data_IF_870896454140
#
_entry.id   IF_870896454140
#
_cell.length_a   1.000
_cell.length_b   1.000
_cell.length_c   1.000
_cell.angle_alpha   90.00
_cell.angle_beta   90.00
_cell.angle_gamma   90.00
#
_symmetry.space_group_name_H-M   'P 1'
#
loop_
_entity.id
_entity.type
_entity.pdbx_description
1 polymer ?
#
# COMPACT_ATOMS: atom_id res chain seq x y z
N UNK A 1 28.74 -20.52 -13.03
CA UNK A 1 27.63 -19.08 -12.59
C UNK A 1 26.45 -18.85 -12.76
N UNK A 2 25.83 -19.58 -14.06
CA UNK A 2 24.84 -19.24 -14.87
C UNK A 2 23.88 -19.66 -14.17
N UNK A 3 23.95 -21.39 -13.92
CA UNK A 3 22.71 -22.43 -13.57
C UNK A 3 21.94 -21.22 -11.65
N UNK A 4 23.05 -20.85 -11.46
CA UNK A 4 22.07 -20.40 -10.10
C UNK A 4 21.51 -18.93 -10.15
N UNK A 5 21.71 -18.38 -11.30
CA UNK A 5 21.28 -17.20 -11.82
C UNK A 5 19.98 -17.44 -12.19
N UNK A 6 19.62 -18.55 -12.81
CA UNK A 6 18.76 -19.14 -13.71
C UNK A 6 17.66 -20.09 -12.72
N UNK A 7 18.22 -20.35 -11.84
CA UNK A 7 17.93 -21.49 -10.75
C UNK A 7 16.37 -19.79 -9.60
N UNK A 8 17.50 -18.84 -9.69
CA UNK A 8 16.62 -17.56 -8.77
C UNK A 8 16.05 -16.98 -9.56
N UNK A 9 16.53 -16.93 -10.73
CA UNK A 9 15.10 -16.42 -11.97
C UNK A 9 13.92 -17.27 -11.69
N UNK A 10 13.77 -18.41 -12.05
CA UNK A 10 12.81 -19.44 -12.08
C UNK A 10 11.89 -19.35 -10.70
N UNK A 11 12.75 -19.40 -9.61
CA UNK A 11 12.07 -19.17 -8.04
C UNK A 11 11.56 -17.77 -7.89
N UNK A 12 11.94 -16.52 -8.33
CA UNK A 12 11.20 -15.51 -8.34
C UNK A 12 10.52 -15.36 -9.14
N UNK A 13 10.22 -15.75 -10.32
CA UNK A 13 9.04 -15.86 -11.51
C UNK A 13 8.01 -16.64 -10.82
N UNK A 14 8.38 -17.73 -10.26
CA UNK A 14 7.12 -19.22 -9.41
C UNK A 14 6.80 -18.50 -8.64
N UNK A 15 7.21 -17.60 -7.54
CA UNK A 15 6.84 -16.97 -6.57
C UNK A 15 5.70 -15.43 -7.04
N UNK A 16 6.18 -14.82 -7.80
CA UNK A 16 5.31 -13.60 -8.68
C UNK A 16 4.35 -14.37 -9.15
N UNK A 17 4.12 -15.80 -9.56
CA UNK A 17 2.99 -15.95 -10.06
C UNK A 17 2.05 -16.83 -9.58
N UNK A 18 2.85 -17.60 -8.18
CA UNK A 18 1.76 -18.09 -7.30
C UNK A 18 1.31 -16.87 -6.41
N UNK A 19 1.73 -15.39 -5.91
CA UNK A 19 1.62 -14.72 -5.34
C UNK A 19 -0.06 -13.56 -6.10
N UNK A 20 0.21 -13.22 -7.76
CA UNK A 20 -0.87 -13.37 -8.50
C UNK A 20 -1.94 -13.88 -8.78
N UNK A 21 -1.56 -15.28 -8.32
CA UNK A 21 -2.67 -15.99 -8.64
C UNK A 21 -3.73 -16.08 -7.51
N UNK A 22 -2.76 -15.86 -6.35
CA UNK A 22 -3.50 -15.80 -4.78
C UNK A 22 -4.15 -14.28 -4.29
N UNK A 23 -3.42 -13.70 -5.24
CA UNK A 23 -4.56 -11.85 -4.68
C UNK A 23 -5.21 -11.35 -5.80
N UNK A 24 -4.95 -12.13 -7.21
CA UNK A 24 -5.69 -11.54 -8.24
C UNK A 24 -5.76 -9.99 -8.25
N UNK A 25 -6.70 -9.25 -7.97
CA UNK A 25 -6.64 -7.87 -8.44
C UNK A 25 -5.83 -7.02 -7.47
N UNK A 26 -5.48 -7.46 -6.17
CA UNK A 26 -4.79 -6.81 -5.19
C UNK A 26 -3.38 -6.96 -5.63
N UNK A 27 -2.67 -8.19 -6.64
CA UNK A 27 -1.91 -8.24 -6.66
C UNK A 27 -0.85 -6.83 -7.18
N UNK A 28 -1.37 -5.82 -7.90
CA UNK A 28 -0.60 -4.94 -8.17
C UNK A 28 -0.50 -3.83 -7.22
N UNK A 29 -1.96 -3.52 -6.46
CA UNK A 29 -2.08 -2.98 -5.09
C UNK A 29 -1.19 -3.02 -4.36
N UNK A 30 -0.90 -4.48 -3.77
CA UNK A 30 -0.29 -4.87 -2.41
C UNK A 30 1.42 -4.95 -3.10
N UNK A 31 1.72 -5.40 -4.19
CA UNK A 31 3.12 -4.89 -5.04
C UNK A 31 3.46 -3.36 -4.62
N UNK A 32 2.35 -2.30 -4.86
CA UNK A 32 2.94 -1.23 -5.04
C UNK A 32 2.70 -0.26 -3.50
N UNK A 33 2.16 -0.93 -2.64
CA UNK A 33 2.36 -0.60 -1.07
C UNK A 33 3.64 -1.33 -0.89
N UNK A 34 3.86 -2.46 -0.82
CA UNK A 34 5.27 -3.00 -0.27
C UNK A 34 6.21 -1.59 -0.74
N UNK A 35 6.53 -1.68 -2.31
CA UNK A 35 7.29 -0.81 -2.82
C UNK A 35 7.35 0.66 -2.19
N UNK A 36 6.36 1.35 -1.81
CA UNK A 36 6.33 2.69 -0.97
C UNK A 36 6.52 2.75 0.14
N UNK A 37 6.56 1.71 0.75
CA UNK A 37 6.99 1.61 2.58
C UNK A 37 8.57 1.46 2.93
N UNK A 38 8.72 0.37 1.52
CA UNK A 38 10.31 0.30 1.59
C UNK A 38 10.87 1.71 1.17
N UNK A 39 10.48 2.52 0.13
CA UNK A 39 11.03 3.52 -0.09
C UNK A 39 10.58 4.61 0.68
N UNK A 40 9.52 5.04 1.53
CA UNK A 40 9.32 5.77 2.61
C UNK A 40 10.24 5.59 3.40
N UNK A 41 10.41 4.02 4.24
CA UNK A 41 11.57 3.75 4.83
C UNK A 41 12.87 4.28 5.20
N UNK A 42 13.44 4.62 3.80
CA UNK A 42 14.52 4.40 3.29
C UNK A 42 14.49 6.14 3.39
N UNK A 43 13.70 6.79 2.50
CA UNK A 43 13.40 8.42 2.28
C UNK A 43 13.44 8.78 3.85
N UNK A 44 12.56 8.45 5.04
CA UNK A 44 11.80 9.08 6.29
C UNK A 44 13.63 8.38 7.06
N UNK A 45 14.74 7.57 6.70
CA UNK A 45 15.55 7.42 7.96
C UNK A 45 17.06 8.39 6.99
N UNK A 46 17.29 8.80 5.49
CA UNK A 46 17.81 9.93 5.29
C UNK A 46 17.77 11.09 5.60
N UNK A 47 16.09 11.57 5.66
CA UNK A 47 15.76 12.73 6.16
C UNK A 47 15.77 12.90 7.73
N UNK A 48 15.76 12.02 8.41
CA UNK A 48 16.16 11.96 9.87
C UNK A 48 17.17 12.81 9.99
N UNK A 49 18.43 12.01 9.33
CA UNK A 49 19.77 12.73 9.21
C UNK A 49 19.74 14.02 8.44
N UNK A 50 19.12 14.63 7.83
CA UNK A 50 19.24 15.76 7.23
C UNK A 50 18.45 16.98 8.43
N UNK A 51 17.45 16.22 9.00
CA UNK A 51 16.82 17.32 10.16
C UNK A 51 17.62 16.96 11.76
N UNK A 52 18.53 16.31 11.22
CA UNK A 52 19.76 16.12 13.17
C UNK A 52 19.03 15.43 13.66
N UNK A 53 18.00 14.45 13.33
CA UNK A 53 17.59 13.75 14.33
C UNK A 53 18.36 12.52 14.93
N UNK A 54 18.35 12.12 15.97
CA UNK A 54 18.61 10.98 16.48
C UNK A 54 18.17 9.94 16.22
N UNK A 55 18.62 8.96 15.20
CA UNK A 55 17.45 7.95 14.88
C UNK A 55 18.19 6.70 15.87
N UNK A 56 17.39 6.37 16.89
CA UNK A 56 17.18 5.30 17.79
C UNK A 56 16.55 4.01 17.20
N UNK A 57 17.10 2.75 17.65
CA UNK A 57 16.31 1.83 16.86
C UNK A 57 14.85 1.36 17.58
N UNK A 58 14.73 1.98 18.87
CA UNK A 58 13.37 1.82 19.53
C UNK A 58 11.88 2.72 17.95
N UNK A 59 12.14 3.65 17.51
CA UNK A 59 11.87 4.68 16.86
C UNK A 59 11.82 4.02 15.60
N UNK A 60 12.95 3.72 14.92
CA UNK A 60 13.19 2.70 13.68
C UNK A 60 11.68 1.53 13.74
N UNK A 61 11.93 0.72 15.13
CA UNK A 61 10.88 -0.55 14.99
C UNK A 61 9.42 0.17 15.60
N UNK A 62 9.65 1.44 16.17
CA UNK A 62 7.79 1.35 16.18
C UNK A 62 7.41 2.02 14.54
N UNK A 63 8.09 2.09 13.83
CA UNK A 63 7.73 2.64 12.33
C UNK A 63 7.01 1.51 11.69
N UNK A 64 8.15 0.64 11.98
CA UNK A 64 7.90 -0.67 10.75
C UNK A 64 6.78 -1.72 11.55
N UNK A 65 6.69 -1.80 13.23
CA UNK A 65 5.22 -1.78 13.67
C UNK A 65 3.75 -1.39 13.08
N UNK A 66 3.74 -0.29 12.90
CA UNK A 66 3.00 0.78 12.15
C UNK A 66 2.65 0.19 10.95
N UNK A 67 3.27 0.36 9.62
CA UNK A 67 3.49 -0.24 8.83
C UNK A 67 2.76 -1.60 8.72
N UNK A 68 3.30 -2.68 9.30
CA UNK A 68 2.59 -3.94 9.55
C UNK A 68 1.10 -4.12 10.08
N UNK A 69 0.64 -3.27 10.98
CA UNK A 69 -0.83 -2.67 11.19
C UNK A 69 -0.81 -2.28 9.93
N UNK A 70 -0.99 -1.66 8.92
CA UNK A 70 -1.52 -1.26 7.85
C UNK A 70 -1.91 -1.99 7.40
N UNK A 71 -0.60 -3.14 7.14
CA UNK A 71 -1.25 -4.28 6.02
C UNK A 71 -1.88 -5.09 6.70
N UNK A 72 -2.48 -5.41 8.34
CA UNK A 72 -3.77 -6.00 8.61
C UNK A 72 -5.03 -5.19 8.33
N UNK A 73 -4.84 -3.99 7.80
CA UNK A 73 -6.44 -3.71 7.68
C UNK A 73 -6.44 -4.06 5.81
N UNK A 74 -5.36 -4.44 4.83
CA UNK A 74 -5.72 -4.74 3.73
C UNK A 74 -6.26 -5.74 3.86
N UNK A 75 -5.89 -6.81 5.02
CA UNK A 75 -6.37 -8.41 5.45
C UNK A 75 -7.50 -8.10 6.11
N UNK A 76 -7.91 -7.12 6.52
CA UNK A 76 -9.58 -6.85 6.98
C UNK A 76 -10.31 -6.38 5.79
N UNK A 77 -10.02 -5.60 5.11
CA UNK A 77 -10.94 -5.43 3.74
C UNK A 77 -10.72 -6.69 2.95
N UNK A 78 -10.00 -7.33 2.53
CA UNK A 78 -10.47 -9.11 2.02
C UNK A 78 -11.22 -9.37 2.56
N UNK A 79 -11.46 -10.11 4.20
CA UNK A 79 -12.41 -10.44 5.22
C UNK A 79 -13.43 -10.15 4.85
N UNK A 80 -13.41 -8.31 4.72
CA UNK A 80 -15.26 -8.28 4.85
C UNK A 80 -15.52 -7.77 3.15
N UNK A 81 -14.76 -8.16 2.18
CA UNK A 81 -14.91 -8.56 0.66
C UNK A 81 -15.72 -9.79 0.55
N UNK A 82 -14.86 -10.47 1.10
CA UNK A 82 -15.17 -12.39 1.26
C UNK A 82 -16.16 -12.56 1.84
N UNK A 83 -16.66 -12.08 2.85
CA UNK A 83 -18.03 -11.78 4.03
C UNK A 83 -19.13 -11.34 2.21
N UNK A 84 -19.00 -10.38 1.96
CA UNK A 84 -20.36 -9.36 1.51
C UNK A 84 -20.62 -10.76 0.17
N UNK A 85 -19.08 -11.15 -0.49
CA UNK A 85 -19.38 -11.95 -1.61
C UNK A 85 -19.98 -13.34 -0.71
N UNK A 86 -20.19 -14.08 0.08
CA UNK A 86 -20.43 -15.00 0.90
C UNK A 86 -21.87 -14.70 0.97
N UNK A 87 -22.71 -13.54 1.56
CA UNK A 87 -23.94 -13.40 1.87
C UNK A 87 -24.35 -13.02 0.81
N UNK A 88 -24.07 -12.23 -0.40
CA UNK A 88 -24.10 -11.84 -1.65
C UNK A 88 -24.62 -13.37 -2.49
N UNK A 89 -23.70 -14.43 -2.53
CA UNK A 89 -24.38 -15.88 -3.17
C UNK A 89 -25.18 -16.23 -2.41
N UNK A 90 -25.25 -16.78 -1.02
CA UNK A 90 -26.56 -17.06 -0.36
C UNK A 90 -27.72 -16.62 -0.89
N UNK A 91 -27.82 -14.99 -1.34
CA UNK A 91 -29.35 -14.47 -1.37
C UNK A 91 -29.57 -14.33 -3.19
N UNK A 92 -28.69 -15.13 -3.73
CA UNK A 92 -28.40 -15.29 -5.73
C UNK A 92 -27.97 -14.11 -6.32
N UNK A 93 -27.38 -12.45 -5.27
CA UNK A 93 -27.15 -11.75 -5.66
C UNK A 93 -25.99 -11.46 -6.53
N UNK A 94 -25.36 -10.96 -7.80
CA UNK A 94 -23.84 -11.32 -8.22
C UNK A 94 -23.17 -9.81 -7.29
N UNK A 95 -22.53 -9.46 -6.91
CA UNK A 95 -21.71 -8.58 -6.48
C UNK A 95 -21.17 -8.10 -7.51
N UNK A 96 -20.81 -6.30 -7.75
CA UNK A 96 -20.23 -5.99 -9.14
C UNK A 96 -19.02 -5.99 -9.14
N UNK A 97 -18.52 -6.11 -7.80
CA UNK A 97 -16.46 -6.01 -8.10
C UNK A 97 -16.35 -7.14 -6.82
N UNK A 98 -15.05 -7.56 -6.41
CA UNK A 98 -14.41 -8.53 -5.67
C UNK A 98 -13.38 -7.80 -5.30
N UNK A 99 -12.96 -7.82 -4.00
CA UNK A 99 -11.78 -7.11 -3.65
C UNK A 99 -11.89 -5.11 -3.53
N UNK A 100 -13.14 -4.72 -3.50
CA UNK A 100 -13.50 -3.65 -3.92
C UNK A 100 -12.85 -2.52 -2.06
N UNK A 101 -13.19 -3.00 -1.48
CA UNK A 101 -13.00 -3.16 0.17
C UNK A 101 -11.43 -2.81 -0.09
N UNK A 102 -10.62 -3.81 0.43
CA UNK A 102 -9.30 -4.27 0.02
C UNK A 102 -8.65 -3.49 -0.58
N UNK A 103 -8.82 -3.45 -2.11
CA UNK A 103 -8.23 -2.46 -3.02
C UNK A 103 -8.43 -0.64 -2.75
N UNK A 104 -9.65 -0.35 -2.41
CA UNK A 104 -9.54 0.93 -1.65
C UNK A 104 -8.73 1.40 -0.49
N UNK A 105 -8.70 0.24 0.32
CA UNK A 105 -7.66 0.39 1.58
C UNK A 105 -6.51 0.50 1.29
N UNK A 106 -5.93 -0.69 0.24
CA UNK A 106 -4.40 -0.55 -0.11
C UNK A 106 -4.15 1.32 -1.23
N UNK A 107 -4.86 1.40 -1.62
CA UNK A 107 -5.00 2.79 -2.82
C UNK A 107 -4.71 3.95 -1.31
N UNK A 108 -5.51 3.78 -0.48
CA UNK A 108 -5.29 4.48 0.61
C UNK A 108 -4.09 4.98 1.10
N UNK A 109 -3.83 3.25 1.57
CA UNK A 109 -2.00 2.88 1.98
C UNK A 109 -1.06 3.90 1.20
N UNK A 110 -1.15 3.32 0.06
CA UNK A 110 -0.31 4.20 -1.10
C UNK A 110 -0.44 5.21 -0.97
N UNK A 111 -1.33 6.02 -1.15
CA UNK A 111 -1.29 7.06 -1.10
C UNK A 111 -0.67 8.44 0.65
N UNK A 112 -0.94 7.67 1.48
CA UNK A 112 0.23 8.03 2.66
C UNK A 112 1.32 7.61 2.86
N UNK A 113 1.58 6.78 1.81
CA UNK A 113 3.57 6.65 1.67
C UNK A 113 3.79 7.42 0.63
N UNK A 114 3.48 7.71 -0.09
CA UNK A 114 3.94 8.83 -1.21
C UNK A 114 3.56 10.11 -0.68
N UNK A 115 2.70 10.77 -0.15
CA UNK A 115 2.80 11.82 0.37
C UNK A 115 3.88 11.55 1.51
N UNK A 116 4.27 10.77 2.65
CA UNK A 116 5.55 10.94 3.85
C UNK A 116 6.38 10.87 2.66
N UNK A 117 6.75 10.11 1.53
CA UNK A 117 8.09 10.14 0.57
C UNK A 117 8.22 11.56 0.21
N UNK A 118 7.57 12.23 -0.54
CA UNK A 118 7.57 13.35 -1.08
C UNK A 118 7.89 14.62 0.01
N UNK A 119 7.52 14.33 1.21
CA UNK A 119 7.70 15.18 2.67
C UNK A 119 9.08 14.87 2.89
N UNK A 120 9.60 13.88 2.95
CA UNK A 120 10.87 13.45 3.57
C UNK A 120 12.03 13.45 2.07
N UNK A 121 11.37 13.77 0.97
CA UNK A 121 12.12 14.25 -0.31
C UNK A 121 12.46 15.85 0.03
N UNK A 122 11.21 16.63 0.50
CA UNK A 122 11.51 18.37 0.66
C UNK A 122 12.82 18.30 1.72
N UNK A 123 12.41 17.39 2.52
CA UNK A 123 13.25 17.99 4.16
C UNK A 123 14.40 17.59 3.24
N UNK A 124 14.63 16.84 2.90
CA UNK A 124 15.91 16.19 2.29
C UNK A 124 17.11 17.59 1.33
N UNK A 125 16.08 18.35 0.94
CA UNK A 125 16.22 19.19 -0.04
C UNK A 125 15.69 19.30 -1.33
N UNK A 126 15.62 17.86 -1.96
CA UNK A 126 15.00 17.59 -3.17
C UNK A 126 14.36 18.61 -4.05
N UNK A 127 14.09 19.17 -4.64
CA UNK A 127 12.86 20.49 -5.25
C UNK A 127 12.09 19.39 -6.10
N UNK A 128 11.16 19.15 -5.78
CA UNK A 128 10.05 18.35 -6.38
C UNK A 128 9.24 19.41 -7.07
N UNK A 129 8.36 19.00 -8.16
CA UNK A 129 7.27 19.22 -9.01
C UNK A 129 6.20 20.09 -8.24
N UNK A 130 5.85 21.08 -7.70
CA UNK A 130 5.13 21.45 -7.15
C UNK A 130 3.47 21.36 -6.56
N UNK A 131 3.12 20.42 -8.26
CA UNK A 131 1.38 19.52 -8.23
C UNK A 131 1.73 18.53 -7.77
N UNK A 132 2.93 17.71 -7.47
CA UNK A 132 2.75 16.50 -7.08
C UNK A 132 2.29 15.93 -6.10
N UNK A 133 2.35 16.89 -4.93
CA UNK A 133 2.20 17.02 -3.73
C UNK A 133 0.54 16.67 -3.86
N UNK A 134 -0.16 18.36 -3.87
CA UNK A 134 -1.78 19.09 -3.89
C UNK A 134 -1.65 17.23 -5.14
N UNK A 135 -1.70 16.66 -5.71
CA UNK A 135 -1.97 15.91 -6.73
C UNK A 135 -2.13 14.55 -5.97
N UNK A 136 -1.19 13.84 -5.45
CA UNK A 136 -1.40 12.64 -4.33
C UNK A 136 -2.84 12.79 -3.23
N UNK A 137 -2.35 14.54 -2.79
CA UNK A 137 -3.65 14.65 -1.50
C UNK A 137 -5.09 14.40 -2.41
N UNK A 138 -5.26 14.80 -3.43
CA UNK A 138 -6.57 15.16 -4.07
C UNK A 138 -6.78 13.45 -4.24
N UNK A 139 -5.89 12.45 -5.19
CA UNK A 139 -6.30 11.05 -5.02
C UNK A 139 -6.48 10.31 -3.58
N UNK A 140 -6.08 10.95 -2.80
CA UNK A 140 -6.11 10.11 -1.03
C UNK A 140 -7.78 10.52 -0.76
N UNK A 141 -8.29 12.10 -0.82
CA UNK A 141 -8.98 12.71 -0.71
C UNK A 141 -10.19 11.91 -1.53
N UNK A 142 -10.49 11.46 -2.93
CA UNK A 142 -11.21 10.74 -3.55
C UNK A 142 -11.22 9.47 -2.89
N UNK A 143 -10.53 8.29 -2.64
CA UNK A 143 -10.52 7.89 -2.19
C UNK A 143 -11.06 7.52 -0.89
N UNK A 144 -10.95 8.33 -0.36
CA UNK A 144 -12.00 8.34 1.30
C UNK A 144 -13.45 8.66 1.18
N UNK A 145 -13.86 9.40 0.19
CA UNK A 145 -15.29 9.60 -0.19
C UNK A 145 -15.19 8.21 -0.99
N UNK A 146 -14.91 7.07 -1.59
CA UNK A 146 -15.57 6.12 -2.30
C UNK A 146 -15.15 5.38 -1.41
N UNK A 147 -14.91 4.85 -0.14
CA UNK A 147 -15.46 4.32 1.15
C UNK A 147 -15.97 5.01 1.88
N UNK A 148 -16.97 5.63 1.33
CA UNK A 148 -17.93 6.59 2.49
C UNK A 148 -19.43 5.41 2.30
N UNK A 149 -20.41 5.44 3.06
CA UNK A 149 -21.32 5.15 2.20
C UNK A 149 -22.92 6.16 2.21
N UNK A 150 -22.61 6.07 0.91
CA UNK A 150 -23.63 7.39 0.52
C UNK A 150 -24.94 7.39 1.46
N UNK A 151 -25.40 8.07 1.92
CA UNK A 151 -26.51 8.14 2.97
C UNK A 151 -27.35 8.63 1.71
N UNK A 152 -28.37 7.31 1.33
CA UNK A 152 -29.48 7.76 1.02
C UNK A 152 -30.32 9.06 1.25
N UNK A 153 -30.51 9.65 0.60
CA UNK A 153 -31.76 10.98 1.74
C UNK A 153 -32.58 10.28 0.94
#
# INVERSE_FOLDING_TARGET
MDNKLTDFKIGLTALGAFLSSLLGILYVPVLLMVACNVIDYITGLVAAHYRGEKVSSYIGLRGIIKKVCLWLLVVVGAIMDTLIKYAADTVGIKPPVHFLIACIVAVWIICNELISILENMIDIGVKIPPFLLPLVKLLKEQTEKAGEPKEEG
#
